data_IF_029507920628
#
_entry.id   IF_029507920628
#
_cell.length_a   1.000
_cell.length_b   1.000
_cell.length_c   1.000
_cell.angle_alpha   90.00
_cell.angle_beta   90.00
_cell.angle_gamma   90.00
#
_symmetry.space_group_name_H-M   'P 1'
#
loop_
_entity.id
_entity.type
_entity.pdbx_description
1 polymer ?
#
# COMPACT_ATOMS: atom_id res chain seq x y z
N UNK A 1 5.56 8.65 8.88
CA UNK A 1 5.13 9.80 7.90
C UNK A 1 4.83 8.84 6.71
N UNK A 2 3.88 9.77 5.87
CA UNK A 2 3.74 9.02 4.64
C UNK A 2 4.29 9.72 3.37
N UNK A 3 4.66 9.43 2.45
CA UNK A 3 5.17 10.21 0.92
C UNK A 3 4.33 9.68 0.01
N UNK A 4 3.63 10.63 -0.65
CA UNK A 4 3.26 10.10 -2.27
C UNK A 4 3.84 11.00 -3.23
N UNK A 5 4.38 10.58 -4.25
CA UNK A 5 5.04 11.05 -5.06
C UNK A 5 4.32 10.56 -6.74
N UNK A 6 4.04 11.33 -7.59
CA UNK A 6 3.45 10.76 -8.72
C UNK A 6 4.98 10.67 -9.45
N UNK A 7 5.09 9.53 -10.18
CA UNK A 7 5.88 8.82 -11.24
C UNK A 7 5.52 8.99 -12.78
N UNK A 8 6.76 8.64 -13.61
CA UNK A 8 6.72 8.30 -14.72
C UNK A 8 7.22 7.02 -14.73
N UNK A 9 6.54 5.83 -14.61
CA UNK A 9 6.78 4.26 -14.77
C UNK A 9 8.31 4.51 -15.27
N UNK A 10 9.66 3.97 -14.65
CA UNK A 10 10.54 2.94 -15.29
C UNK A 10 10.73 1.63 -14.96
N UNK A 11 10.85 0.69 -15.74
CA UNK A 11 11.46 -0.72 -14.58
C UNK A 11 12.74 -0.16 -13.82
N UNK A 12 13.67 0.54 -13.65
CA UNK A 12 14.51 1.30 -12.63
C UNK A 12 14.03 1.31 -11.32
N UNK A 13 12.54 1.93 -11.42
CA UNK A 13 12.16 2.31 -10.27
C UNK A 13 11.74 1.15 -9.35
N UNK A 14 11.23 -0.10 -10.28
CA UNK A 14 11.50 -1.36 -9.07
C UNK A 14 12.40 -1.57 -8.14
N UNK A 15 14.01 -1.01 -8.00
CA UNK A 15 14.96 -1.41 -7.61
C UNK A 15 14.49 -0.36 -6.25
N UNK A 16 13.61 0.62 -5.86
CA UNK A 16 13.31 1.15 -5.24
C UNK A 16 11.77 1.03 -4.17
N UNK A 17 11.36 -0.02 -4.50
CA UNK A 17 10.32 -1.28 -3.48
C UNK A 17 11.13 -1.95 -3.08
N UNK A 18 10.97 -1.47 -1.66
CA UNK A 18 12.02 -2.15 -0.54
C UNK A 18 11.12 -2.22 0.97
N UNK A 19 11.74 -3.07 1.72
CA UNK A 19 11.50 -2.86 3.13
C UNK A 19 12.47 -3.01 3.98
N UNK A 20 12.82 -1.62 4.54
CA UNK A 20 14.02 -1.76 5.51
C UNK A 20 13.86 -1.68 6.77
N UNK A 21 12.85 -2.46 7.55
CA UNK A 21 12.19 -2.33 9.17
C UNK A 21 11.39 -1.03 9.49
N UNK A 22 11.85 0.49 9.08
CA UNK A 22 11.79 1.84 9.08
C UNK A 22 10.58 2.18 8.71
N UNK A 23 11.08 1.81 7.41
CA UNK A 23 10.26 2.14 5.73
C UNK A 23 9.77 1.83 5.09
N UNK A 24 8.77 1.05 4.86
CA UNK A 24 8.12 0.29 3.48
C UNK A 24 7.92 1.51 2.19
N UNK A 25 7.99 0.84 0.82
CA UNK A 25 7.89 1.35 -0.28
C UNK A 25 7.18 0.61 -2.02
N UNK A 26 6.34 1.06 -2.16
CA UNK A 26 5.67 0.96 -3.00
C UNK A 26 5.47 1.62 -4.25
N UNK A 27 5.12 0.86 -5.49
CA UNK A 27 4.58 1.49 -6.92
C UNK A 27 3.27 0.96 -7.15
N UNK A 28 2.26 1.71 -7.41
CA UNK A 28 0.87 1.81 -7.63
C UNK A 28 0.56 2.70 -8.78
N UNK A 29 -0.38 1.32 -9.63
CA UNK A 29 -1.15 2.64 -10.51
C UNK A 29 -1.67 3.43 -10.49
N UNK A 30 -2.71 2.90 -9.35
CA UNK A 30 -3.61 3.87 -9.39
C UNK A 30 -3.42 4.29 -7.53
N UNK A 31 -3.42 5.50 -7.28
CA UNK A 31 -3.59 6.43 -6.13
C UNK A 31 -4.98 5.41 -5.17
N UNK A 32 -4.56 5.02 -4.10
CA UNK A 32 -5.50 4.76 -3.40
C UNK A 32 -6.13 5.64 -2.50
N UNK A 33 -7.39 5.53 -1.71
CA UNK A 33 -7.77 6.99 -1.13
C UNK A 33 -6.63 7.31 0.51
N UNK A 34 -6.66 8.38 0.90
CA UNK A 34 -6.17 8.53 1.62
C UNK A 34 -6.22 7.53 3.13
N UNK A 35 -7.29 7.06 3.18
CA UNK A 35 -7.48 6.43 4.31
C UNK A 35 -7.33 5.40 4.41
N UNK A 36 -7.54 4.50 2.67
CA UNK A 36 -6.54 2.97 2.89
C UNK A 36 -4.99 3.75 3.27
N UNK A 37 -4.42 4.38 2.57
CA UNK A 37 -3.10 4.34 2.38
C UNK A 37 -2.91 4.73 3.96
N UNK A 38 -3.25 5.40 4.84
CA UNK A 38 -3.04 5.58 6.17
C UNK A 38 -3.25 3.91 7.08
N UNK A 39 -4.62 3.62 6.70
CA UNK A 39 -4.64 2.09 7.51
C UNK A 39 -3.85 1.12 6.86
N UNK A 40 -3.59 0.92 5.72
CA UNK A 40 -2.06 -0.28 4.94
C UNK A 40 -0.86 0.42 5.72
N UNK A 41 -0.31 1.52 6.04
CA UNK A 41 0.77 1.90 6.81
C UNK A 41 0.65 1.50 8.09
N UNK A 42 -0.66 1.63 9.25
CA UNK A 42 -0.69 1.34 10.22
C UNK A 42 -0.52 -0.42 10.59
N UNK A 43 -1.77 -1.11 9.30
CA UNK A 43 -1.37 -2.12 9.72
C UNK A 43 -0.11 -2.78 9.65
N UNK A 44 0.55 -2.73 8.50
CA UNK A 44 1.57 -3.20 8.00
C UNK A 44 2.29 -2.79 8.94
N UNK A 45 2.91 -2.36 9.78
CA UNK A 45 3.89 -2.00 10.50
C UNK A 45 3.34 -2.96 12.06
N UNK A 46 2.48 -2.82 12.54
CA UNK A 46 1.86 -3.52 13.34
C UNK A 46 1.69 -5.41 13.11
N UNK A 47 1.71 -5.65 12.07
CA UNK A 47 1.06 -7.03 11.58
C UNK A 47 2.16 -7.75 10.47
N UNK A 48 3.03 -7.25 9.88
CA UNK A 48 4.00 -7.88 8.58
C UNK A 48 4.68 -9.00 9.43
N UNK A 49 5.30 -9.12 10.25
CA UNK A 49 5.90 -9.83 11.17
C UNK A 49 5.08 -11.37 11.45
N UNK A 50 3.71 -11.35 11.42
CA UNK A 50 2.44 -11.94 11.31
C UNK A 50 1.82 -12.48 10.51
N UNK A 51 2.27 -11.75 9.05
CA UNK A 51 1.39 -11.87 8.01
C UNK A 51 1.46 -13.28 7.28
N UNK A 52 0.32 -13.83 6.65
CA UNK A 52 0.40 -15.13 5.87
C UNK A 52 1.28 -14.67 4.19
N UNK A 53 1.28 -13.58 3.86
CA UNK A 53 2.45 -12.98 2.72
C UNK A 53 3.41 -12.73 3.12
N UNK A 54 4.63 -13.41 3.18
CA UNK A 54 5.63 -13.32 3.61
C UNK A 54 6.77 -12.25 3.16
N UNK A 55 6.10 -11.67 1.47
CA UNK A 55 7.02 -10.82 1.29
C UNK A 55 6.76 -9.52 1.90
N UNK A 56 7.53 -8.86 2.38
CA UNK A 56 6.41 -7.42 2.89
C UNK A 56 6.26 -6.27 2.41
N UNK A 57 7.04 -6.40 1.27
CA UNK A 57 6.33 -5.65 -0.31
C UNK A 57 5.34 -5.82 -0.90
N UNK A 58 5.09 -7.19 -1.01
CA UNK A 58 3.68 -8.06 -1.89
C UNK A 58 2.79 -7.76 -0.76
N UNK A 59 2.86 -7.88 0.80
CA UNK A 59 1.84 -7.76 1.55
C UNK A 59 1.11 -6.11 2.12
N UNK A 60 2.51 -5.42 1.66
CA UNK A 60 2.24 -4.08 1.75
C UNK A 60 0.86 -3.65 0.69
N UNK A 61 1.64 -4.14 -0.65
CA UNK A 61 0.75 -3.95 -1.77
C UNK A 61 -0.72 -4.29 -2.01
N UNK A 62 -0.63 -5.25 -1.05
CA UNK A 62 -2.06 -6.06 -0.54
C UNK A 62 -3.35 -5.40 0.14
N UNK A 63 -2.28 -4.43 1.36
CA UNK A 63 -3.07 -3.58 1.77
C UNK A 63 -4.21 -2.41 0.94
N UNK A 64 -2.51 -1.41 0.34
CA UNK A 64 -3.19 -1.04 -0.73
C UNK A 64 -4.21 -0.92 -1.72
N UNK A 65 -4.24 -2.45 -2.16
CA UNK A 65 -5.48 -2.90 -2.70
C UNK A 65 -6.88 -3.48 -2.08
N UNK A 66 -6.57 -3.43 -0.55
CA UNK A 66 -7.72 -4.16 0.44
C UNK A 66 -7.87 -5.68 -0.54
N UNK A 67 -7.24 -6.28 -1.08
CA UNK A 67 -6.80 -7.88 -1.89
C UNK A 67 -5.92 -9.11 -1.30
N UNK A 68 -6.49 -9.90 -1.11
CA UNK A 68 -5.86 -10.54 -0.45
C UNK A 68 -5.06 -11.90 -1.73
N UNK A 69 -5.76 -11.80 -3.29
CA UNK A 69 -5.27 -12.64 -3.95
C UNK A 69 -4.47 -11.71 -4.83
N UNK A 70 -3.34 -12.32 -4.59
CA UNK A 70 -2.06 -11.41 -5.02
C UNK A 70 -1.86 -11.09 -6.55
N UNK A 71 -1.92 -12.19 -7.28
CA UNK A 71 -1.80 -12.27 -8.31
C UNK A 71 -2.40 -12.02 -9.58
N UNK A 72 -3.71 -11.52 -8.73
CA UNK A 72 -4.88 -9.91 -9.61
C UNK A 72 -4.04 -8.78 -9.35
N UNK A 73 -3.90 -8.56 -8.02
CA UNK A 73 -3.26 -7.33 -7.49
C UNK A 73 -1.70 -7.10 -8.58
N UNK A 74 -1.09 -7.82 -8.73
CA UNK A 74 -0.15 -8.02 -9.89
C UNK A 74 -0.45 -7.36 -11.40
N UNK A 75 -1.76 -7.97 -11.42
CA UNK A 75 -2.11 -8.01 -12.81
C UNK A 75 -2.83 -6.34 -13.16
N UNK A 76 -3.31 -5.95 -12.14
CA UNK A 76 -3.70 -4.74 -12.18
C UNK A 76 -2.85 -3.40 -11.21
N UNK A 77 -1.70 -4.24 -10.87
CA UNK A 77 -0.92 -3.09 -11.09
C UNK A 77 0.05 -2.92 -11.79
N UNK A 78 0.26 -3.67 -12.84
CA UNK A 78 0.71 -3.55 -14.22
C UNK A 78 1.46 -2.45 -14.43
N UNK A 79 2.51 -2.05 -14.55
CA UNK A 79 2.66 -0.63 -15.43
C UNK A 79 3.63 -0.82 -16.56
N UNK A 80 3.54 -0.09 -17.64
CA UNK A 80 4.53 -0.22 -18.48
C UNK A 80 5.48 0.95 -18.50
N UNK A 81 6.49 1.19 -18.98
CA UNK A 81 7.61 1.93 -19.13
C UNK A 81 6.94 3.35 -20.01
N UNK A 82 7.18 4.60 -18.99
CA UNK A 82 6.25 5.69 -19.71
C UNK A 82 4.88 5.84 -19.20
N UNK A 83 4.61 4.82 -18.62
CA UNK A 83 3.13 4.89 -18.06
C UNK A 83 3.13 5.63 -16.29
N UNK A 84 1.92 6.42 -16.06
CA UNK A 84 2.00 6.95 -14.84
C UNK A 84 1.74 6.28 -13.95
N UNK A 85 1.96 6.89 -12.73
CA UNK A 85 1.96 5.88 -11.59
C UNK A 85 2.24 6.33 -10.22
N UNK A 86 1.84 6.27 -9.09
CA UNK A 86 2.61 6.83 -7.63
C UNK A 86 3.42 6.21 -7.24
N UNK A 87 4.34 6.83 -6.69
CA UNK A 87 4.90 5.74 -5.57
C UNK A 87 5.14 6.72 -3.83
N UNK A 88 4.93 5.16 -3.29
CA UNK A 88 4.22 5.42 -1.74
C UNK A 88 4.91 5.16 -0.77
N UNK A 89 5.40 5.81 0.12
CA UNK A 89 6.20 5.73 0.87
C UNK A 89 5.72 5.86 2.36
N UNK A 90 5.70 4.25 2.99
CA UNK A 90 5.05 4.62 4.59
C UNK A 90 6.77 4.38 5.44
N UNK A 91 6.38 4.95 6.79
CA UNK A 91 7.73 5.25 7.62
C UNK A 91 7.19 5.03 9.03
N UNK A 92 7.57 4.21 9.96
CA UNK A 92 7.16 4.32 11.27
C UNK A 92 6.93 5.35 12.17
N UNK A 93 7.67 6.28 11.39
CA UNK A 93 7.84 7.99 12.47
C UNK A 93 6.62 8.54 12.27
N UNK A 94 6.04 8.69 13.22
CA UNK A 94 4.27 9.68 12.93
C UNK A 94 3.79 9.62 12.16
N UNK A 95 3.34 8.05 12.62
CA UNK A 95 1.98 8.09 11.70
C UNK A 95 0.72 9.06 12.32
N UNK A 96 0.01 10.11 11.88
CA UNK A 96 -0.17 10.75 12.56
C UNK A 96 -1.98 10.54 12.72
N UNK A 97 -2.20 10.86 13.70
CA UNK A 97 -4.20 10.53 14.29
C UNK A 97 -4.93 11.91 13.87
N UNK A 98 -4.39 12.00 12.70
CA UNK A 98 -5.50 13.23 11.92
C UNK A 98 -7.00 12.42 11.94
N UNK A 99 -7.79 12.95 11.72
CA UNK A 99 -9.56 12.74 11.29
C UNK A 99 -9.29 12.66 10.18
N UNK A 100 -9.92 11.72 9.48
CA UNK A 100 -10.07 11.03 8.14
C UNK A 100 -11.48 11.00 7.70
N UNK A 101 -11.83 12.00 6.51
CA UNK A 101 -13.36 11.65 6.36
C UNK A 101 -13.45 11.18 5.37
N UNK A 102 -14.47 9.81 5.52
CA UNK A 102 -14.52 8.39 4.81
C UNK A 102 -15.73 9.54 3.34
N UNK A 103 -15.50 9.39 2.23
CA UNK A 103 -16.19 10.04 1.53
C UNK A 103 -16.88 9.03 0.49
N UNK A 104 -16.60 7.74 0.82
CA UNK A 104 -17.59 6.74 -0.11
C UNK A 104 -17.87 5.33 0.74
N UNK A 105 -18.55 4.85 -0.39
CA UNK A 105 -18.99 3.16 0.33
C UNK A 105 -17.96 2.30 -0.50
N UNK A 106 -17.50 2.28 -1.62
CA UNK A 106 -16.46 1.72 -1.93
C UNK A 106 -15.12 1.91 -0.55
N UNK A 107 -14.47 3.30 -0.52
CA UNK A 107 -13.92 3.46 0.23
C UNK A 107 -13.85 2.48 1.93
N UNK A 108 -15.33 2.57 2.11
CA UNK A 108 -15.44 1.83 3.23
C UNK A 108 -15.23 0.46 3.34
N UNK A 109 -15.87 -0.06 2.26
CA UNK A 109 -15.83 -1.39 1.78
C UNK A 109 -13.92 -1.88 2.03
N UNK A 110 -13.29 -1.02 1.04
CA UNK A 110 -11.77 -1.38 0.93
C UNK A 110 -10.79 -1.34 2.44
N UNK A 111 -11.51 -0.28 3.63
CA UNK A 111 -10.86 -0.37 4.71
C UNK A 111 -11.44 -1.72 5.79
N UNK A 112 -12.57 -2.13 5.31
CA UNK A 112 -13.40 -3.27 6.22
C UNK A 112 -12.37 -4.77 5.64
N UNK A 113 -12.24 -4.60 4.17
CA UNK A 113 -11.54 -5.38 3.61
C UNK A 113 -10.07 -5.85 4.52
N UNK A 114 -9.49 -5.24 4.41
CA UNK A 114 -8.16 -4.11 5.09
C UNK A 114 -7.95 -4.82 6.60
N UNK A 115 -8.90 -4.90 6.90
CA UNK A 115 -8.84 -4.93 8.46
C UNK A 115 -9.19 -6.41 8.65
N UNK A 116 -10.06 -7.20 7.70
CA UNK A 116 -10.35 -8.74 7.85
C UNK A 116 -9.00 -9.55 7.27
N UNK A 117 -8.31 -8.84 5.95
CA UNK A 117 -7.10 -9.64 5.53
C UNK A 117 -6.06 -9.51 6.87
N UNK A 118 -6.10 -8.69 7.36
CA UNK A 118 -5.05 -8.24 8.42
C UNK A 118 -4.87 -8.54 10.18
N UNK A 119 -6.39 -9.61 10.22
CA UNK A 119 -6.66 -10.48 11.33
C UNK A 119 -5.68 -11.80 11.33
N UNK A 120 -5.42 -12.14 9.96
CA UNK A 120 -4.76 -13.49 9.87
C UNK A 120 -3.40 -13.94 9.18
#
# INVERSE_FOLDING_TARGET
>A
MIKIQEINFNEDLKKQIRFDKNCISQIVKRLPYESIIRQACYIFFRTYTRSKIRDPTLYFLSLLYSNSQINKILEYNKLKDGEHGYFVICCNDGLNRSNITITSNDERLMLTRNAINSVF
#
